data_IF_010936720747
#
_entry.id   IF_010936720747
#
_cell.length_a   1.000
_cell.length_b   1.000
_cell.length_c   1.000
_cell.angle_alpha   90.00
_cell.angle_beta   90.00
_cell.angle_gamma   90.00
#
_symmetry.space_group_name_H-M   'P 1'
#
loop_
_entity.id
_entity.type
_entity.pdbx_description
1 polymer ?
#
# COMPACT_ATOMS: atom_id res chain seq x y z
N UNK A 1 28.15 -10.75 -54.92
CA UNK A 1 28.87 -10.73 -53.72
C UNK A 1 28.01 -9.43 -52.74
N UNK A 2 26.90 -10.38 -51.33
CA UNK A 2 26.55 -9.68 -50.79
C UNK A 2 27.62 -9.65 -49.61
N UNK A 3 27.67 -8.00 -49.39
CA UNK A 3 28.61 -7.28 -48.11
C UNK A 3 27.65 -7.27 -46.39
N UNK A 4 28.57 -7.74 -46.09
CA UNK A 4 27.50 -8.57 -44.65
C UNK A 4 27.88 -7.21 -44.08
N UNK A 5 26.84 -6.07 -43.67
CA UNK A 5 27.18 -5.16 -42.52
C UNK A 5 27.06 -5.83 -41.43
N UNK A 6 28.35 -6.00 -40.62
CA UNK A 6 28.35 -6.27 -39.34
C UNK A 6 28.48 -4.82 -38.78
N UNK A 7 27.52 -4.73 -37.04
CA UNK A 7 27.98 -4.23 -36.02
C UNK A 7 29.06 -3.87 -35.98
N UNK A 8 29.89 -2.65 -34.74
CA UNK A 8 31.19 -2.61 -34.86
C UNK A 8 31.16 -2.60 -33.60
N UNK A 9 32.32 -2.69 -32.45
CA UNK A 9 32.56 -2.75 -31.37
C UNK A 9 32.06 -1.47 -30.81
N UNK A 10 32.80 -0.55 -31.31
CA UNK A 10 32.48 0.77 -30.96
C UNK A 10 31.28 1.48 -31.18
N UNK A 11 30.53 0.92 -31.71
CA UNK A 11 28.74 1.00 -31.86
C UNK A 11 28.20 0.43 -30.51
N UNK A 12 28.67 -0.98 -29.89
CA UNK A 12 28.35 -1.35 -28.75
C UNK A 12 28.51 -0.62 -27.84
N UNK A 13 30.22 0.15 -27.71
CA UNK A 13 30.16 0.61 -26.29
C UNK A 13 29.70 1.93 -25.87
N UNK A 14 29.93 2.70 -27.49
CA UNK A 14 28.70 3.35 -27.39
C UNK A 14 27.41 3.63 -26.73
N UNK A 15 26.86 2.70 -26.71
CA UNK A 15 25.06 2.52 -26.83
C UNK A 15 25.09 1.95 -25.27
N UNK A 16 26.06 1.16 -24.93
CA UNK A 16 26.11 0.39 -23.16
C UNK A 16 26.14 1.94 -22.64
N UNK A 17 27.24 2.87 -23.27
CA UNK A 17 27.92 4.12 -21.98
C UNK A 17 26.89 4.97 -22.06
N UNK A 18 25.87 4.67 -23.06
CA UNK A 18 24.60 5.88 -22.92
C UNK A 18 23.43 5.68 -22.44
N UNK A 19 23.21 4.43 -22.14
CA UNK A 19 21.93 3.08 -21.40
C UNK A 19 22.93 3.22 -20.32
N UNK A 20 23.83 3.15 -19.37
CA UNK A 20 24.35 2.86 -18.46
C UNK A 20 24.03 4.47 -18.14
N UNK A 21 24.53 6.05 -18.25
CA UNK A 21 24.21 6.91 -17.86
C UNK A 21 22.76 7.46 -18.10
N UNK A 22 21.66 6.79 -18.51
CA UNK A 22 20.47 7.17 -18.59
C UNK A 22 20.06 6.34 -16.93
N UNK A 23 20.26 4.85 -16.97
CA UNK A 23 20.23 3.92 -16.15
C UNK A 23 20.61 5.02 -14.66
N UNK A 24 21.11 4.95 -14.72
CA UNK A 24 22.08 5.78 -13.17
C UNK A 24 21.48 6.87 -12.36
N UNK A 25 20.70 7.78 -14.05
CA UNK A 25 19.50 9.05 -13.11
C UNK A 25 18.45 8.24 -12.85
N UNK A 26 17.65 7.87 -13.54
CA UNK A 26 16.15 7.05 -13.88
C UNK A 26 15.96 6.09 -12.47
N UNK A 27 16.93 5.09 -12.47
CA UNK A 27 16.46 3.96 -11.42
C UNK A 27 16.26 4.63 -9.99
N UNK A 28 17.30 5.24 -9.09
CA UNK A 28 16.38 6.27 -7.81
C UNK A 28 15.26 6.88 -7.99
N UNK A 29 14.98 7.51 -8.96
CA UNK A 29 13.60 8.23 -9.56
C UNK A 29 12.43 7.25 -9.19
N UNK A 30 12.67 5.97 -9.95
CA UNK A 30 11.56 5.17 -10.15
C UNK A 30 11.35 4.40 -8.64
N UNK A 31 11.98 3.93 -8.16
CA UNK A 31 11.84 3.72 -6.81
C UNK A 31 11.63 4.86 -5.72
N UNK A 32 11.92 6.02 -5.57
CA UNK A 32 11.21 7.05 -5.05
C UNK A 32 9.88 7.33 -5.37
N UNK A 33 9.62 6.97 -6.61
CA UNK A 33 7.91 7.59 -6.66
C UNK A 33 6.98 5.59 -6.31
N UNK A 34 7.07 4.74 -6.70
CA UNK A 34 6.83 3.60 -6.03
C UNK A 34 6.55 3.70 -4.52
N UNK A 35 7.32 3.98 -3.77
CA UNK A 35 7.48 4.11 -2.26
C UNK A 35 6.28 5.42 -1.72
N UNK A 36 6.61 6.57 -2.86
CA UNK A 36 5.86 7.54 -2.38
C UNK A 36 4.07 6.83 -2.70
N UNK A 37 4.17 6.57 -4.06
CA UNK A 37 2.52 5.52 -4.28
C UNK A 37 2.00 4.54 -3.00
N UNK A 38 2.90 3.72 -3.00
CA UNK A 38 2.47 2.60 -1.81
C UNK A 38 2.38 3.24 -0.32
N UNK A 39 3.18 4.62 -0.05
CA UNK A 39 2.77 5.24 0.85
C UNK A 39 1.49 6.06 1.28
N UNK A 40 1.01 6.83 -0.09
CA UNK A 40 -0.37 6.88 -0.60
C UNK A 40 -1.67 6.04 -0.21
N UNK A 41 -1.26 4.80 -1.44
CA UNK A 41 -2.25 3.68 -0.84
C UNK A 41 -2.74 3.57 0.53
N UNK A 42 -1.03 3.62 1.15
CA UNK A 42 -1.61 3.04 2.64
C UNK A 42 -2.51 3.56 3.50
N UNK A 43 -2.15 5.07 3.07
CA UNK A 43 -3.28 6.27 4.09
C UNK A 43 -4.55 6.39 3.19
N UNK A 44 -5.15 5.73 1.90
CA UNK A 44 -6.27 5.91 1.33
C UNK A 44 -6.89 4.62 2.33
N UNK A 45 -6.22 3.45 2.23
CA UNK A 45 -5.95 2.07 2.79
C UNK A 45 -7.26 2.42 4.37
N UNK A 46 -6.06 2.95 5.06
CA UNK A 46 -6.49 3.38 6.34
C UNK A 46 -7.84 4.33 6.44
N UNK A 47 -8.10 5.11 5.72
CA UNK A 47 -8.91 6.18 6.28
C UNK A 47 -10.29 5.48 5.48
N UNK A 48 -10.37 4.23 4.52
CA UNK A 48 -11.11 3.50 4.35
C UNK A 48 -11.36 1.66 5.60
N UNK A 49 -10.77 1.57 5.95
CA UNK A 49 -10.77 1.06 7.02
C UNK A 49 -11.47 1.63 8.70
N UNK A 50 -11.05 3.00 8.43
CA UNK A 50 -11.88 3.55 9.79
C UNK A 50 -12.93 3.81 9.41
N UNK A 51 -13.80 4.48 7.78
CA UNK A 51 -14.75 4.24 7.34
C UNK A 51 -15.38 3.12 7.98
N UNK A 52 -15.06 2.49 7.36
CA UNK A 52 -15.66 0.85 7.38
C UNK A 52 -16.34 0.45 8.30
N UNK A 53 -15.30 0.58 9.64
CA UNK A 53 -15.07 0.23 11.27
C UNK A 53 -16.36 1.40 11.45
N UNK A 54 -15.93 2.39 11.57
CA UNK A 54 -16.93 3.55 11.93
C UNK A 54 -18.43 3.35 11.77
N UNK A 55 -18.89 3.33 10.55
CA UNK A 55 -19.69 2.43 10.09
C UNK A 55 -20.46 1.06 11.03
N UNK A 56 -19.46 0.52 11.36
CA UNK A 56 -20.15 -0.87 12.06
C UNK A 56 -20.87 0.25 13.52
N UNK A 57 -20.05 0.54 14.36
CA UNK A 57 -19.61 1.64 15.37
C UNK A 57 -21.18 2.08 15.21
N UNK A 58 -21.45 2.94 14.43
CA UNK A 58 -22.85 3.93 14.61
C UNK A 58 -24.05 3.10 13.97
N UNK A 59 -23.96 2.06 13.88
CA UNK A 59 -25.17 0.67 13.50
C UNK A 59 -25.14 0.01 15.29
N UNK A 60 -24.59 -0.33 15.87
CA UNK A 60 -24.79 -1.14 16.73
C UNK A 60 -23.60 -0.58 18.00
N UNK A 61 -23.39 0.74 18.12
CA UNK A 61 -23.04 1.53 19.77
C UNK A 61 -21.71 0.58 19.94
N UNK A 62 -21.19 -0.07 19.42
CA UNK A 62 -19.85 -1.15 19.71
C UNK A 62 -19.26 -1.78 18.46
N UNK A 63 -17.81 -2.20 18.73
CA UNK A 63 -17.10 -2.45 17.55
C UNK A 63 -17.32 -3.96 17.65
N UNK A 64 -17.80 -4.40 16.82
CA UNK A 64 -17.58 -6.06 16.36
C UNK A 64 -17.24 -6.58 15.48
N UNK A 65 -16.02 -7.35 15.89
CA UNK A 65 -14.41 -8.27 15.00
C UNK A 65 -15.01 -8.38 13.56
N UNK A 66 -16.22 -9.65 13.85
CA UNK A 66 -16.41 -10.10 12.58
C UNK A 66 -17.41 -9.44 11.46
N UNK A 67 -18.04 -8.51 12.11
CA UNK A 67 -18.42 -7.10 11.21
C UNK A 67 -17.98 -5.80 10.61
N UNK A 68 -16.66 -5.70 11.68
CA UNK A 68 -15.70 -5.02 10.94
C UNK A 68 -15.07 -5.73 10.02
N UNK A 69 -14.13 -6.67 9.64
CA UNK A 69 -13.95 -7.54 9.39
C UNK A 69 -14.43 -7.54 7.61
N UNK A 70 -15.79 -7.64 7.58
CA UNK A 70 -16.67 -8.58 6.48
C UNK A 70 -17.02 -6.97 5.89
N UNK A 71 -17.22 -5.64 6.69
CA UNK A 71 -17.60 -4.55 6.27
C UNK A 71 -15.73 -3.95 5.40
N UNK A 72 -14.75 -3.65 6.36
CA UNK A 72 -13.76 -3.72 5.65
C UNK A 72 -13.34 -4.31 4.32
N UNK A 73 -13.87 -5.74 4.21
CA UNK A 73 -13.27 -6.79 3.13
C UNK A 73 -14.39 -6.90 2.06
N UNK A 74 -15.60 -5.96 2.33
CA UNK A 74 -16.50 -5.74 0.83
C UNK A 74 -16.20 -4.45 0.58
N UNK A 75 -16.07 -3.32 0.99
CA UNK A 75 -15.71 -2.11 0.94
C UNK A 75 -14.08 -2.10 -0.01
N UNK A 76 -12.87 -3.08 0.53
CA UNK A 76 -12.18 -2.63 -0.02
C UNK A 76 -11.55 -3.92 -1.13
N UNK A 77 -12.84 -4.91 -1.41
CA UNK A 77 -12.72 -5.59 -2.24
C UNK A 77 -11.29 -6.87 -2.16
N UNK A 78 -11.13 -6.88 -0.87
CA UNK A 78 -9.73 -7.77 -0.76
C UNK A 78 -9.17 -9.04 -0.75
N UNK A 79 -9.26 -9.19 -2.14
CA UNK A 79 -8.23 -10.85 -2.44
C UNK A 79 -6.96 -10.99 -2.06
N UNK A 80 -6.25 -10.06 -1.43
CA UNK A 80 -4.60 -10.26 -1.71
C UNK A 80 -3.74 -9.72 -0.22
N UNK A 81 -4.86 -8.67 0.42
CA UNK A 81 -4.52 -8.00 1.36
C UNK A 81 -5.21 -8.61 3.12
N UNK A 82 -3.94 -9.41 3.55
CA UNK A 82 -4.35 -10.23 5.05
C UNK A 82 -4.70 -8.90 5.88
N UNK A 83 -6.27 -8.50 6.42
CA UNK A 83 -6.41 -7.95 7.30
C UNK A 83 -6.88 -8.46 8.72
N UNK A 84 -6.18 -8.10 9.49
CA UNK A 84 -6.66 -8.84 10.80
C UNK A 84 -7.43 -7.64 11.38
N UNK A 85 -8.06 -7.57 12.48
CA UNK A 85 -8.88 -7.13 13.45
C UNK A 85 -8.76 -7.70 14.60
N UNK A 86 -7.91 -6.90 15.72
CA UNK A 86 -7.91 -6.84 17.07
C UNK A 86 -9.04 -5.88 18.07
N UNK A 87 -9.85 -6.00 18.65
CA UNK A 87 -10.80 -5.60 19.72
C UNK A 87 -9.82 -5.50 20.89
N UNK A 88 -10.00 -4.64 21.45
CA UNK A 88 -9.02 -3.32 22.44
C UNK A 88 -9.89 -3.23 23.50
N UNK A 89 -11.65 -2.97 23.03
CA UNK A 89 -12.67 -2.67 23.78
C UNK A 89 -13.73 -2.32 23.48
N UNK A 90 -15.35 -2.49 23.70
CA UNK A 90 -16.55 -1.72 22.80
C UNK A 90 -16.19 -0.87 22.41
N UNK A 91 -15.29 -0.15 22.33
CA UNK A 91 -15.46 1.21 21.28
C UNK A 91 -13.85 1.31 20.98
N UNK A 92 -12.81 0.34 21.00
CA UNK A 92 -11.67 0.32 20.10
C UNK A 92 -11.04 -1.14 19.73
N UNK A 93 -10.36 -0.52 18.61
CA UNK A 93 -10.29 -1.28 17.66
C UNK A 93 -9.01 -0.80 17.07
N UNK A 94 -8.15 -2.07 16.92
CA UNK A 94 -7.06 -2.24 15.88
C UNK A 94 -7.27 -3.10 15.10
N UNK A 95 -6.51 -2.42 13.70
CA UNK A 95 -6.76 -3.20 12.40
C UNK A 95 -5.47 -3.40 12.03
N UNK A 96 -4.85 -4.78 11.66
CA UNK A 96 -3.94 -4.75 10.86
C UNK A 96 -3.80 -4.92 9.15
N UNK A 97 -2.93 -4.25 8.52
CA UNK A 97 -3.37 -4.63 7.18
C UNK A 97 -2.09 -4.53 6.50
N UNK A 98 -1.47 -5.18 5.27
CA UNK A 98 -0.52 -5.35 4.38
C UNK A 98 -0.74 -4.55 3.04
N UNK A 99 0.14 -3.40 2.87
CA UNK A 99 -0.18 -2.50 1.91
C UNK A 99 0.81 -3.21 0.75
N UNK A 100 0.88 -3.58 -0.26
CA UNK A 100 2.15 -4.12 -0.80
C UNK A 100 3.44 -4.90 0.01
N UNK A 101 4.24 -4.16 0.54
CA UNK A 101 5.17 -4.94 1.01
C UNK A 101 5.50 -4.34 2.77
N UNK A 102 4.45 -2.66 3.23
CA UNK A 102 4.43 -1.97 4.11
C UNK A 102 3.56 -2.86 5.25
N UNK A 103 3.69 -3.29 6.12
CA UNK A 103 2.75 -3.22 7.43
C UNK A 103 2.27 -2.47 8.05
N UNK A 104 0.84 -2.41 8.09
CA UNK A 104 0.00 -0.87 8.59
C UNK A 104 -0.63 -1.20 9.58
N UNK A 105 -0.65 -0.56 10.85
CA UNK A 105 -1.64 -0.79 11.96
C UNK A 105 -2.48 0.43 12.10
N UNK A 106 -3.69 0.20 11.76
CA UNK A 106 -4.99 1.38 12.63
C UNK A 106 -5.35 1.36 13.47
N UNK A 107 -5.28 2.41 14.42
CA UNK A 107 -6.01 1.81 16.10
C UNK A 107 -7.20 3.09 15.43
N UNK A 108 -8.63 2.71 16.07
CA UNK A 108 -9.80 3.57 15.82
C UNK A 108 -9.97 3.50 17.45
N UNK A 109 -10.67 4.66 17.48
CA UNK A 109 -11.24 5.51 19.11
C UNK A 109 -12.33 5.30 18.50
N UNK A 110 -13.74 4.76 18.62
CA UNK A 110 -15.30 4.76 18.25
C UNK A 110 -15.89 6.17 19.02
N UNK A 111 -15.12 6.48 20.77
CA UNK A 111 -15.86 7.64 21.18
C UNK A 111 -15.79 8.92 20.98
N UNK A 112 -14.01 8.77 20.28
CA UNK A 112 -13.60 9.93 20.14
C UNK A 112 -13.69 10.66 19.06
N UNK A 113 -13.92 9.69 17.40
CA UNK A 113 -13.68 9.17 16.23
C UNK A 113 -13.16 9.96 15.69
N UNK A 114 -11.65 8.95 15.83
CA UNK A 114 -10.69 9.50 15.92
C UNK A 114 -9.49 7.82 15.23
N UNK A 115 -8.71 8.24 14.67
CA UNK A 115 -7.72 6.77 13.84
C UNK A 115 -6.31 7.61 14.69
N UNK A 116 -5.84 6.85 14.83
CA UNK A 116 -3.97 6.80 14.09
C UNK A 116 -3.44 5.65 13.44
N UNK A 117 -2.90 6.32 12.43
CA UNK A 117 -2.03 5.16 11.38
C UNK A 117 -0.58 5.10 11.52
N UNK A 118 -0.22 4.02 11.70
CA UNK A 118 1.82 3.74 11.88
C UNK A 118 1.74 2.72 10.69
N UNK A 119 3.05 2.65 9.96
CA UNK A 119 3.66 1.95 9.86
C UNK A 119 4.80 0.83 10.36
N UNK A 120 4.49 -0.13 10.28
CA UNK A 120 5.13 -1.29 11.33
C UNK A 120 6.85 -1.61 9.98
#
# INVERSE_FOLDING_TARGET
MMKKRGFTLIELIISMSIIAILGAILVPNIYSYIRRANNEKAKDMAALVFQSAMRSYMKEGKFDNEQVLDNINEDLSVKDNKVQVRAVDDSDIDVDFKCSNLSCEVKIDGRRVTYDFKTK
#
